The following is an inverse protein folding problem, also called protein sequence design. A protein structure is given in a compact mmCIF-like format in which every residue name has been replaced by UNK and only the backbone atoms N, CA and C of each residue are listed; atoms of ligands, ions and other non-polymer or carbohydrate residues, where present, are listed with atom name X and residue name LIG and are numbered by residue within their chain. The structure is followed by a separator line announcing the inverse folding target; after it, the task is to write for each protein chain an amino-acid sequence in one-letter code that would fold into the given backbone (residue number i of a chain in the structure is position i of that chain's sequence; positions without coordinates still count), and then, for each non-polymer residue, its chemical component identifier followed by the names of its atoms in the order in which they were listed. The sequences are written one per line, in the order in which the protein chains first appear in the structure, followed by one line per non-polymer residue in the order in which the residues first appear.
data_IF_400386171737
#
_entry.id   IF_400386171737
#
_cell.length_a   1.000
_cell.length_b   1.000
_cell.length_c   1.000
_cell.angle_alpha   90.00
_cell.angle_beta   90.00
_cell.angle_gamma   90.00
#
_symmetry.space_group_name_H-M   'P 1'
#
loop_
_entity.id
_entity.type
_entity.pdbx_description
1 polymer ?
#
# COMPACT_ATOMS: atom_id res chain seq x y z
N UNK A 1 -1.90 9.33 -2.18
CA UNK A 1 -0.76 9.55 -1.88
C UNK A 1 0.38 8.62 -2.87
N UNK A 2 0.05 7.61 -2.83
CA UNK A 2 1.36 6.48 -4.13
C UNK A 2 0.76 6.60 -5.24
N UNK A 3 -0.99 6.17 -5.28
CA UNK A 3 -1.82 5.91 -6.58
C UNK A 3 -2.47 6.96 -7.12
N UNK A 4 -3.01 7.39 -8.17
CA UNK A 4 -3.52 8.29 -8.73
C UNK A 4 -3.95 8.37 -9.90
N UNK A 5 -5.00 8.56 -10.60
CA UNK A 5 -6.41 8.10 -9.95
C UNK A 5 -6.82 6.36 -8.86
N UNK A 6 -7.18 6.51 -7.64
CA UNK A 6 -7.18 5.48 -7.13
C UNK A 6 -8.82 5.66 -6.47
N UNK A 7 -9.48 4.37 -6.23
CA UNK A 7 -11.03 4.29 -6.02
C UNK A 7 -12.20 4.64 -7.21
N UNK A 8 -11.47 4.40 -8.29
CA UNK A 8 -12.26 4.44 -9.43
C UNK A 8 -13.45 3.40 -9.34
N UNK A 9 -14.41 3.33 -10.06
CA UNK A 9 -15.68 2.37 -10.56
C UNK A 9 -15.41 0.88 -10.97
N UNK A 10 -13.74 1.13 -11.28
CA UNK A 10 -13.29 -0.18 -11.64
C UNK A 10 -12.36 -0.76 -10.90
N UNK A 11 -12.37 -0.06 -9.81
CA UNK A 11 -11.13 -0.41 -8.51
C UNK A 11 -11.36 -1.29 -7.80
N UNK A 12 -10.98 -2.31 -6.73
CA UNK A 12 -11.72 -3.45 -6.03
C UNK A 12 -10.98 -3.28 -4.71
N UNK A 13 -10.51 -2.07 -4.49
CA UNK A 13 -9.28 -1.64 -3.66
C UNK A 13 -10.35 -1.69 -1.86
N UNK A 14 -9.02 -3.09 -1.31
CA UNK A 14 -9.74 -3.13 0.14
C UNK A 14 -8.60 -3.39 1.14
N UNK A 15 -8.59 -3.17 1.98
CA UNK A 15 -7.76 -3.22 2.90
C UNK A 15 -8.08 -3.97 4.20
N UNK A 16 -7.48 -4.83 4.76
CA UNK A 16 -7.66 -5.47 5.85
C UNK A 16 -6.59 -5.34 7.32
N UNK A 17 -7.51 -4.80 8.42
CA UNK A 17 -6.48 -4.41 9.95
C UNK A 17 -6.59 -5.66 10.77
N UNK A 18 -5.47 -5.71 11.41
CA UNK A 18 -5.50 -6.53 12.58
C UNK A 18 -4.63 -6.05 13.98
N UNK A 19 -4.87 -6.59 14.60
CA UNK A 19 -3.86 -5.78 15.72
C UNK A 19 -3.72 -7.39 16.40
N UNK A 20 -2.48 -7.15 17.24
CA UNK A 20 -2.09 -8.51 17.96
C UNK A 20 -2.11 -8.38 19.32
N UNK A 21 -2.75 -7.03 19.71
CA UNK A 21 -3.20 -6.81 21.48
C UNK A 21 -2.02 -6.38 22.45
N UNK A 22 -0.79 -6.45 21.74
CA UNK A 22 0.39 -6.78 22.58
C UNK A 22 0.95 -4.78 23.38
N UNK A 23 -0.38 -3.73 22.49
CA UNK A 23 0.38 -2.54 23.59
C UNK A 23 -1.26 -1.72 22.78
N UNK A 24 -1.84 -0.79 24.04
CA UNK A 24 -2.88 0.00 23.54
C UNK A 24 -1.84 1.64 22.91
N UNK A 25 -2.98 2.18 21.63
CA UNK A 25 -2.67 3.00 21.18
C UNK A 25 -3.43 4.02 20.90
N UNK A 26 -3.31 5.23 20.73
CA UNK A 26 -4.77 5.71 20.15
C UNK A 26 -4.74 5.78 19.09
N UNK A 27 -6.13 5.64 18.50
CA UNK A 27 -6.77 5.07 17.08
C UNK A 27 -6.36 6.26 15.99
N UNK A 28 -6.22 7.38 16.34
CA UNK A 28 -6.21 8.75 15.57
C UNK A 28 -4.34 8.95 14.98
N UNK A 29 -3.24 8.04 16.20
CA UNK A 29 -1.97 8.16 15.92
C UNK A 29 -1.56 7.06 15.04
N UNK A 30 -2.32 5.42 15.22
CA UNK A 30 -2.05 4.14 14.73
C UNK A 30 -2.96 4.33 12.93
N UNK A 31 -3.83 5.68 12.80
CA UNK A 31 -4.55 5.10 11.06
C UNK A 31 -3.20 6.43 10.72
N UNK A 32 -2.90 7.59 11.05
CA UNK A 32 -2.18 8.51 10.19
C UNK A 32 -0.84 7.84 10.11
N UNK A 33 -0.23 6.75 10.64
CA UNK A 33 1.15 5.96 10.45
C UNK A 33 0.62 5.12 9.45
N UNK A 34 -0.68 4.19 9.76
CA UNK A 34 -1.52 3.71 8.80
C UNK A 34 -1.11 3.50 7.18
N UNK A 35 -1.66 5.19 7.19
CA UNK A 35 -1.86 5.91 5.45
C UNK A 35 -0.39 5.72 5.01
N UNK A 36 0.62 6.31 6.09
CA UNK A 36 1.82 6.61 5.70
C UNK A 36 1.92 5.21 5.27
N UNK A 37 2.45 4.13 6.08
CA UNK A 37 3.22 3.03 6.33
C UNK A 37 2.30 2.38 4.47
N UNK A 38 1.04 2.23 4.23
CA UNK A 38 0.53 1.37 3.43
C UNK A 38 1.32 2.05 1.86
N UNK A 39 1.19 3.75 1.84
CA UNK A 39 2.09 4.67 0.95
C UNK A 39 3.72 3.95 0.29
N UNK A 40 4.28 3.92 1.33
CA UNK A 40 5.55 3.03 1.95
C UNK A 40 5.46 1.63 1.26
N UNK A 41 4.24 0.75 1.46
CA UNK A 41 4.44 -0.02 1.18
C UNK A 41 4.01 -0.32 -0.31
N UNK A 42 2.98 0.35 -1.13
CA UNK A 42 2.98 0.44 -2.48
C UNK A 42 4.07 0.75 -3.07
N UNK A 43 4.99 1.86 -2.82
CA UNK A 43 6.07 2.04 -3.14
C UNK A 43 7.06 0.99 -3.48
N UNK A 44 7.18 0.41 -2.51
CA UNK A 44 8.32 -0.79 -2.17
C UNK A 44 7.84 -1.75 -3.37
N UNK A 45 6.38 -2.39 -3.08
CA UNK A 45 6.17 -3.14 -4.20
C UNK A 45 6.73 -2.73 -5.73
N UNK A 46 6.12 -1.84 -5.96
CA UNK A 46 6.56 -0.78 -7.80
C UNK A 46 8.25 -1.61 -7.91
N UNK A 47 8.97 -0.80 -7.17
CA UNK A 47 10.48 -1.04 -6.86
C UNK A 47 10.84 -2.29 -6.89
N UNK A 48 9.96 -3.28 -5.81
CA UNK A 48 10.27 -4.96 -5.96
C UNK A 48 10.08 -5.53 -7.09
N UNK A 49 9.25 -4.82 -7.73
CA UNK A 49 8.68 -5.54 -8.52
C UNK A 49 9.78 -6.24 -9.85
N UNK A 50 9.49 -7.47 -10.41
CA UNK A 50 9.86 -8.18 -11.78
C UNK A 50 8.93 -8.03 -12.77
N UNK A 51 9.62 -8.10 -14.01
CA UNK A 51 9.19 -8.45 -15.47
C UNK A 51 7.78 -9.43 -15.16
N UNK A 52 6.88 -9.67 -15.51
CA UNK A 52 5.85 -10.94 -15.68
C UNK A 52 4.93 -10.28 -17.03
N UNK A 53 4.17 -11.45 -17.44
CA UNK A 53 3.09 -11.37 -18.33
C UNK A 53 3.64 -10.46 -19.91
N UNK A 54 4.70 -10.18 -19.97
CA UNK A 54 5.35 -9.21 -21.06
C UNK A 54 5.34 -8.41 -20.88
N UNK A 55 5.01 -7.84 -19.50
CA UNK A 55 5.21 -6.36 -19.04
C UNK A 55 6.54 -6.54 -18.23
N UNK A 56 6.98 -4.97 -18.26
CA UNK A 56 7.62 -4.40 -17.78
C UNK A 56 7.80 -3.84 -15.98
N UNK A 57 9.30 -3.73 -15.66
CA UNK A 57 8.38 -3.57 -14.42
C UNK A 57 9.31 -2.33 -14.12
N UNK A 58 9.16 -1.13 -13.17
CA UNK A 58 10.19 0.11 -12.90
C UNK A 58 11.50 0.11 -12.82
N UNK A 59 12.14 -1.17 -12.65
CA UNK A 59 13.88 -1.64 -12.64
C UNK A 59 13.81 -2.08 -13.86
N UNK A 60 13.10 -1.54 -14.56
CA UNK A 60 13.81 -1.80 -16.14
C UNK A 60 14.14 -1.05 -17.03
N UNK A 61 14.95 -0.13 -16.49
CA UNK A 61 15.15 1.08 -16.39
C UNK A 61 16.37 1.66 -16.04
#
# INVERSE_FOLDING_TARGET
RAIRPAHTMLDGDTIFAMATGQKKADVSIVGAYAAEVLAQAIVRAVKAAKPAGGLPSASDR
#
